data_IF_125825690609
#
_entry.id   IF_125825690609
#
_cell.length_a   1.000
_cell.length_b   1.000
_cell.length_c   1.000
_cell.angle_alpha   90.00
_cell.angle_beta   90.00
_cell.angle_gamma   90.00
#
_symmetry.space_group_name_H-M   'P 1'
#
loop_
_entity.id
_entity.type
_entity.pdbx_description
1 polymer ?
#
# COMPACT_ATOMS: atom_id res chain seq x y z
N UNK A 1 10.05 -1.89 -31.59
CA UNK A 1 11.55 -2.79 -30.99
C UNK A 1 12.42 -1.56 -30.82
N UNK A 2 13.35 -1.33 -29.42
CA UNK A 2 14.01 -0.91 -29.35
C UNK A 2 14.67 -1.52 -28.07
N UNK A 3 15.57 -2.32 -28.17
CA UNK A 3 15.86 -2.86 -26.61
C UNK A 3 16.84 -1.90 -25.53
N UNK A 4 16.24 -1.42 -24.32
CA UNK A 4 17.28 -1.06 -23.61
C UNK A 4 18.79 -1.83 -23.27
N UNK A 5 19.75 -1.78 -23.85
CA UNK A 5 20.41 -2.40 -23.28
C UNK A 5 21.26 -2.22 -21.96
N UNK A 6 21.40 -2.78 -20.99
CA UNK A 6 21.99 -3.05 -19.59
C UNK A 6 23.77 -2.77 -19.78
N UNK A 7 24.22 -1.76 -18.95
CA UNK A 7 25.28 -1.31 -19.56
C UNK A 7 25.70 -1.31 -18.23
N UNK A 8 26.54 -2.09 -17.21
CA UNK A 8 26.99 -2.68 -15.83
C UNK A 8 28.65 -2.12 -16.11
N UNK A 9 28.51 -0.86 -15.85
CA UNK A 9 30.17 -0.17 -15.61
C UNK A 9 30.32 -0.76 -14.52
N UNK A 10 31.49 -1.80 -13.98
CA UNK A 10 32.05 -1.77 -13.29
C UNK A 10 33.15 -0.61 -12.70
N UNK A 11 32.52 0.16 -11.37
CA UNK A 11 33.52 1.48 -11.10
C UNK A 11 34.35 0.75 -9.98
N UNK A 12 36.06 0.87 -10.13
CA UNK A 12 36.99 0.87 -9.60
C UNK A 12 36.46 1.40 -8.16
N UNK A 13 36.82 0.25 -6.69
CA UNK A 13 36.28 1.07 -5.59
C UNK A 13 37.44 1.94 -5.34
N UNK A 14 37.57 2.79 -5.61
CA UNK A 14 39.46 3.54 -4.28
C UNK A 14 38.62 3.83 -3.07
N UNK A 15 39.15 2.81 -2.07
CA UNK A 15 38.66 2.83 -0.49
C UNK A 15 39.43 4.06 -0.32
N UNK A 16 39.05 5.64 0.45
CA UNK A 16 39.63 6.25 1.61
C UNK A 16 38.83 7.54 2.00
N UNK A 17 37.89 7.41 2.87
CA UNK A 17 37.15 8.29 4.31
C UNK A 17 36.49 7.41 4.98
N UNK A 18 37.05 7.05 6.03
CA UNK A 18 36.26 6.55 7.21
C UNK A 18 35.06 7.32 7.86
N UNK A 19 33.87 7.47 7.16
CA UNK A 19 32.54 8.20 7.83
C UNK A 19 32.90 8.19 9.18
N UNK A 20 32.60 8.95 10.07
CA UNK A 20 32.74 9.07 11.50
C UNK A 20 31.58 8.27 12.02
N UNK A 21 31.49 7.44 12.89
CA UNK A 21 31.03 6.45 13.16
C UNK A 21 29.92 7.26 14.63
N UNK A 22 28.81 7.68 13.88
CA UNK A 22 27.80 8.45 15.05
C UNK A 22 26.74 8.42 14.38
N UNK A 23 26.09 7.54 13.45
CA UNK A 23 24.71 6.87 12.70
C UNK A 23 24.09 5.84 13.57
N UNK A 24 24.41 5.76 14.59
CA UNK A 24 23.83 4.13 15.30
C UNK A 24 22.77 3.97 16.45
N UNK A 25 21.90 5.85 16.39
CA UNK A 25 20.98 5.97 17.70
C UNK A 25 19.82 5.85 16.61
N UNK A 26 19.72 6.70 15.50
CA UNK A 26 18.12 7.01 14.46
C UNK A 26 17.25 5.81 14.29
N UNK A 27 17.79 4.07 14.10
CA UNK A 27 17.17 3.01 13.51
C UNK A 27 16.52 2.29 14.68
N UNK A 28 16.55 2.79 16.16
CA UNK A 28 15.90 2.29 17.72
C UNK A 28 14.79 3.49 17.23
N UNK A 29 14.82 5.02 17.10
CA UNK A 29 13.50 6.11 17.37
C UNK A 29 12.83 5.81 16.34
N UNK A 30 13.15 5.45 14.93
CA UNK A 30 12.88 5.45 13.54
C UNK A 30 12.55 3.64 12.88
N UNK A 31 12.33 2.81 13.46
CA UNK A 31 12.26 1.21 13.15
C UNK A 31 11.53 1.09 11.57
N UNK A 32 10.67 1.80 11.92
CA UNK A 32 9.25 1.64 10.65
C UNK A 32 9.81 2.28 9.53
N UNK A 33 11.14 3.78 9.57
CA UNK A 33 11.53 4.20 8.66
C UNK A 33 12.94 3.70 8.21
N UNK A 34 13.50 2.97 8.40
CA UNK A 34 14.93 2.27 8.72
C UNK A 34 15.10 1.93 7.28
N UNK A 35 14.04 1.13 6.53
CA UNK A 35 14.67 0.82 5.11
C UNK A 35 14.59 2.15 4.28
N UNK A 36 13.68 2.51 4.44
CA UNK A 36 13.16 3.66 3.43
C UNK A 36 14.54 4.65 3.46
N UNK A 37 14.97 5.30 4.72
CA UNK A 37 16.03 6.34 5.53
C UNK A 37 17.20 5.81 4.76
N UNK A 38 17.38 4.54 4.90
CA UNK A 38 18.52 3.55 4.51
C UNK A 38 18.93 3.64 2.86
N UNK A 39 18.34 3.81 2.18
CA UNK A 39 17.37 3.82 0.68
C UNK A 39 17.72 5.43 0.47
N UNK A 40 17.56 6.43 1.03
CA UNK A 40 17.41 7.77 1.22
C UNK A 40 18.87 8.06 1.24
N UNK A 41 19.70 7.96 1.99
CA UNK A 41 20.99 7.97 2.29
C UNK A 41 21.68 7.55 1.28
N UNK A 42 21.75 6.04 0.76
CA UNK A 42 22.64 5.53 -0.23
C UNK A 42 22.73 6.10 -1.41
N UNK A 43 21.61 7.11 -1.75
CA UNK A 43 21.13 7.42 -2.95
C UNK A 43 20.98 9.10 -3.00
N UNK A 44 21.66 9.57 -1.97
CA UNK A 44 21.75 10.83 -1.70
C UNK A 44 21.05 12.16 -1.53
N UNK A 45 19.41 11.34 -1.68
CA UNK A 45 18.33 11.54 -1.68
C UNK A 45 18.25 12.82 -0.01
N UNK A 46 18.69 12.47 0.80
CA UNK A 46 18.70 12.81 2.51
C UNK A 46 19.95 13.28 2.33
N UNK A 47 20.49 13.90 3.70
CA UNK A 47 21.71 13.93 4.48
C UNK A 47 21.58 14.75 5.58
N UNK A 48 22.38 14.33 6.28
CA UNK A 48 22.31 14.81 8.02
C UNK A 48 23.22 16.40 7.94
N UNK A 49 23.07 16.93 9.23
CA UNK A 49 23.92 18.23 9.44
C UNK A 49 25.36 18.02 9.57
N UNK A 50 26.09 18.91 9.89
CA UNK A 50 27.55 18.88 10.31
C UNK A 50 27.83 17.92 11.49
N UNK A 51 26.53 17.76 12.43
CA UNK A 51 27.27 16.66 13.76
C UNK A 51 26.59 15.12 12.87
N UNK A 52 25.96 14.94 11.60
CA UNK A 52 25.49 13.92 11.37
C UNK A 52 24.09 13.85 11.93
N UNK A 53 23.36 14.64 12.01
CA UNK A 53 22.16 14.28 12.63
C UNK A 53 21.59 14.46 11.60
N UNK A 54 20.46 13.40 11.18
CA UNK A 54 19.51 13.48 10.03
C UNK A 54 18.30 14.47 9.88
N UNK A 55 18.09 14.95 11.13
CA UNK A 55 16.86 15.27 11.73
C UNK A 55 15.69 14.75 11.18
N UNK A 56 15.35 13.70 11.24
CA UNK A 56 14.45 12.82 10.90
C UNK A 56 13.13 13.31 11.61
N UNK A 57 13.09 13.23 12.78
CA UNK A 57 11.54 14.16 13.17
C UNK A 57 11.52 15.87 12.56
N UNK A 58 12.46 16.20 12.22
CA UNK A 58 12.31 17.20 11.40
C UNK A 58 11.44 17.66 10.47
N UNK A 59 10.35 18.53 10.28
CA UNK A 59 9.68 19.12 8.87
C UNK A 59 10.61 19.42 7.84
N UNK A 60 9.74 18.96 6.61
CA UNK A 60 10.08 19.27 5.59
C UNK A 60 10.16 20.57 5.03
N UNK A 61 10.59 21.02 4.24
CA UNK A 61 10.83 22.11 4.11
C UNK A 61 10.41 22.53 2.35
N UNK A 62 9.40 23.24 1.76
CA UNK A 62 9.41 23.54 0.68
C UNK A 62 10.55 23.38 -0.65
N UNK A 63 11.55 23.86 -0.36
CA UNK A 63 13.10 23.81 -0.95
C UNK A 63 13.77 22.56 -0.39
N UNK A 64 13.71 21.73 0.57
CA UNK A 64 14.15 20.55 0.52
C UNK A 64 13.00 18.85 -0.03
N UNK A 65 11.74 19.82 0.03
CA UNK A 65 10.99 19.01 -0.95
C UNK A 65 10.96 18.71 -2.46
N UNK A 66 11.36 20.13 -3.05
CA UNK A 66 11.80 20.12 -4.30
C UNK A 66 13.21 19.19 -4.78
N UNK A 67 14.35 19.40 -3.90
CA UNK A 67 15.59 18.67 -4.14
C UNK A 67 15.39 17.35 -4.03
N UNK A 68 14.91 16.47 -3.10
CA UNK A 68 14.44 14.85 -2.58
C UNK A 68 13.52 14.21 -3.85
N UNK A 69 12.58 15.33 -4.68
CA UNK A 69 11.76 15.03 -5.49
C UNK A 69 12.64 15.12 -6.64
N UNK A 70 13.89 15.99 -7.29
CA UNK A 70 14.61 15.91 -8.44
C UNK A 70 15.71 14.77 -8.07
N UNK A 71 16.20 14.87 -6.91
CA UNK A 71 17.18 13.38 -7.19
C UNK A 71 16.71 12.06 -6.89
N UNK A 72 15.20 12.04 -6.36
CA UNK A 72 14.89 10.67 -6.27
C UNK A 72 13.98 10.17 -7.61
N UNK A 73 13.41 10.98 -8.26
CA UNK A 73 13.00 11.24 -10.13
C UNK A 73 13.80 11.18 -11.13
N UNK A 74 14.77 11.71 -10.73
CA UNK A 74 16.24 12.95 -11.84
C UNK A 74 15.30 13.47 -12.19
N UNK A 75 14.31 14.20 -11.94
CA UNK A 75 13.29 15.10 -12.65
C UNK A 75 14.51 16.57 -13.32
N UNK A 76 14.48 16.87 -14.22
CA UNK A 76 14.77 17.80 -15.40
C UNK A 76 14.09 19.04 -16.06
N UNK A 77 14.27 20.02 -16.01
CA UNK A 77 13.80 21.26 -16.53
C UNK A 77 15.00 22.47 -17.14
N UNK A 78 14.50 22.62 -18.24
CA UNK A 78 15.49 24.23 -19.00
C UNK A 78 14.58 25.18 -19.03
N UNK A 79 13.28 24.96 -18.09
CA UNK A 79 12.43 26.16 -18.30
C UNK A 79 12.90 27.27 -17.20
N UNK A 80 13.06 28.72 -17.57
CA UNK A 80 13.37 29.70 -16.02
C UNK A 80 12.37 29.10 -15.05
N UNK A 81 12.85 29.08 -13.76
CA UNK A 81 12.08 29.66 -13.05
C UNK A 81 10.99 30.50 -12.84
N UNK A 82 9.98 30.13 -12.62
CA UNK A 82 8.58 31.51 -12.74
C UNK A 82 8.02 31.54 -11.87
N UNK A 83 8.92 31.30 -10.17
CA UNK A 83 8.70 32.49 -8.89
C UNK A 83 8.86 33.41 -8.77
N UNK A 84 8.81 34.56 -8.03
CA UNK A 84 9.52 35.47 -7.94
C UNK A 84 10.13 35.70 -6.97
N UNK A 85 10.11 34.62 -5.54
CA UNK A 85 11.12 34.59 -4.25
C UNK A 85 12.01 33.66 -4.37
N UNK A 86 12.45 33.26 -5.36
CA UNK A 86 13.03 32.71 -5.95
C UNK A 86 14.61 33.35 -6.60
N UNK A 87 15.33 33.31 -5.51
CA UNK A 87 17.07 33.70 -6.52
C UNK A 87 17.53 33.22 -7.01
N UNK A 88 18.31 33.34 -8.32
CA UNK A 88 19.38 32.42 -9.08
C UNK A 88 20.11 31.88 -8.33
N UNK A 89 20.95 32.74 -7.61
CA UNK A 89 21.97 32.56 -6.48
C UNK A 89 21.90 31.00 -5.35
N UNK A 90 20.34 31.22 -5.32
CA UNK A 90 19.96 29.87 -4.31
C UNK A 90 20.39 28.88 -4.25
N UNK A 91 21.01 27.81 -3.35
CA UNK A 91 21.57 26.70 -3.55
C UNK A 91 19.64 25.60 -4.31
N UNK A 92 18.89 26.17 -3.75
CA UNK A 92 17.60 25.34 -4.41
C UNK A 92 17.23 26.03 -5.58
N UNK A 93 17.84 27.06 -6.37
CA UNK A 93 17.08 27.25 -7.14
C UNK A 93 17.12 25.75 -8.47
N UNK A 94 18.06 25.37 -8.99
CA UNK A 94 17.82 24.30 -9.73
C UNK A 94 17.25 22.88 -9.29
N UNK A 95 16.66 22.66 -8.44
CA UNK A 95 15.75 22.00 -7.76
C UNK A 95 14.64 21.98 -7.80
N UNK A 96 14.26 23.66 -7.80
CA UNK A 96 12.62 24.00 -7.91
C UNK A 96 12.81 24.45 -9.37
N UNK A 97 13.97 24.41 -10.19
CA UNK A 97 13.35 24.72 -11.86
C UNK A 97 13.26 23.17 -12.11
N UNK A 98 13.91 22.31 -12.05
CA UNK A 98 13.28 21.01 -11.92
C UNK A 98 11.80 20.25 -11.67
N UNK A 99 11.60 20.75 -10.29
CA UNK A 99 9.96 20.18 -9.83
C UNK A 99 8.87 21.33 -10.19
N UNK A 100 9.27 22.44 -10.39
CA UNK A 100 7.65 23.50 -10.50
C UNK A 100 6.95 22.90 -11.14
N UNK A 101 6.23 21.53 -12.51
CA UNK A 101 5.73 21.85 -13.11
C UNK A 101 4.95 20.54 -11.65
N UNK A 102 5.40 19.87 -11.11
CA UNK A 102 4.82 18.89 -10.56
C UNK A 102 4.27 19.52 -9.15
N UNK A 103 4.20 20.38 -8.97
CA UNK A 103 3.18 21.37 -7.68
C UNK A 103 1.67 21.23 -8.38
N UNK A 104 1.09 21.38 -7.44
CA UNK A 104 -0.45 20.81 -8.39
C UNK A 104 -1.19 22.06 -7.74
N UNK A 105 -0.50 22.90 -7.02
CA UNK A 105 -1.17 24.47 -7.45
C UNK A 105 -0.35 25.22 -7.98
N UNK A 106 -0.76 25.93 -8.77
CA UNK A 106 -0.38 27.50 -9.61
C UNK A 106 -0.15 28.56 -8.14
N UNK A 107 1.07 29.53 -8.86
CA UNK A 107 1.31 30.75 -8.15
C UNK A 107 2.38 31.38 -8.32
N UNK A 108 2.41 32.42 -8.28
CA UNK A 108 3.62 33.08 -8.62
C UNK A 108 4.99 33.31 -7.27
N UNK A 109 4.54 32.56 -6.25
CA UNK A 109 5.51 32.51 -4.90
C UNK A 109 5.55 30.81 -4.98
N UNK A 110 6.63 30.39 -4.10
CA UNK A 110 7.14 28.97 -4.14
C UNK A 110 7.59 28.84 -1.98
N UNK A 111 7.58 29.61 -1.55
CA UNK A 111 7.75 29.89 -0.90
C UNK A 111 8.64 28.94 0.18
N UNK A 112 9.94 28.70 -0.77
CA UNK A 112 10.62 28.11 -0.25
C UNK A 112 11.05 27.00 1.26
N UNK A 113 10.82 28.47 2.06
CA UNK A 113 11.14 27.81 3.85
C UNK A 113 9.84 27.47 4.39
N UNK A 114 8.69 27.48 3.92
CA UNK A 114 7.89 27.09 4.43
C UNK A 114 7.26 25.61 4.40
N UNK A 115 7.03 24.92 5.99
CA UNK A 115 6.32 23.64 5.65
C UNK A 115 5.53 22.96 4.56
N UNK A 116 5.85 21.60 4.10
CA UNK A 116 5.00 21.16 3.18
C UNK A 116 4.29 20.48 4.49
N UNK A 117 2.86 20.17 3.82
CA UNK A 117 1.61 19.74 4.61
C UNK A 117 1.95 18.16 3.63
N UNK A 118 1.37 16.82 4.58
CA UNK A 118 1.07 15.62 4.22
C UNK A 118 0.23 15.56 2.66
N UNK A 119 -0.96 16.39 2.61
CA UNK A 119 -1.35 16.74 1.32
C UNK A 119 -0.72 16.90 0.10
N UNK A 120 0.14 18.03 0.82
CA UNK A 120 0.83 18.50 -0.68
C UNK A 120 2.32 17.88 -1.22
N UNK A 121 2.98 17.11 -0.36
CA UNK A 121 3.72 16.65 -0.61
C UNK A 121 3.26 14.58 -1.72
N UNK A 122 2.69 14.28 -1.38
CA UNK A 122 1.42 12.75 -1.32
C UNK A 122 0.81 13.50 -2.83
N UNK A 123 0.42 14.76 -2.95
CA UNK A 123 0.29 15.51 -4.37
C UNK A 123 1.29 15.30 -5.54
N UNK A 124 1.94 16.17 -4.91
CA UNK A 124 3.24 16.48 -5.61
C UNK A 124 3.84 15.13 -6.06
N UNK A 125 4.11 13.82 -5.17
CA UNK A 125 4.54 12.89 -5.74
C UNK A 125 3.86 11.97 -6.58
N UNK A 126 2.61 11.88 -6.61
CA UNK A 126 1.88 11.22 -7.55
C UNK A 126 2.46 12.12 -8.71
N UNK A 127 2.59 13.31 -9.33
CA UNK A 127 2.77 14.06 -9.93
C UNK A 127 4.16 13.71 -10.79
N UNK A 128 5.09 13.73 -9.78
CA UNK A 128 6.59 13.47 -9.88
C UNK A 128 6.67 12.06 -9.95
N UNK A 129 5.78 10.98 -9.77
CA UNK A 129 6.39 10.04 -10.08
C UNK A 129 5.92 9.89 -11.43
N UNK A 130 4.98 10.52 -12.13
CA UNK A 130 4.22 10.30 -13.67
C UNK A 130 2.58 9.32 -13.48
N UNK A 131 2.89 9.12 -12.10
CA UNK A 131 1.23 8.73 -11.91
C UNK A 131 0.07 10.19 -12.22
N UNK A 132 -0.87 9.62 -12.57
CA UNK A 132 -2.17 10.35 -12.87
C UNK A 132 -3.13 10.53 -11.87
N UNK A 133 -3.94 11.74 -11.49
CA UNK A 133 -4.73 11.66 -10.41
C UNK A 133 -5.75 10.93 -11.02
N UNK A 134 -6.48 10.32 -10.16
CA UNK A 134 -7.91 9.57 -10.11
C UNK A 134 -9.02 10.05 -10.65
N UNK A 135 -10.07 9.61 -11.65
CA UNK A 135 -10.71 9.95 -11.55
C UNK A 135 -12.14 10.24 -10.61
N UNK A 136 -11.90 9.83 -9.41
CA UNK A 136 -12.70 9.86 -7.93
C UNK A 136 -12.15 10.59 -6.78
N UNK A 137 -12.30 10.48 -5.76
CA UNK A 137 -11.96 10.45 -4.36
C UNK A 137 -12.80 9.51 -3.44
N UNK A 138 -12.94 8.73 -3.89
CA UNK A 138 -13.85 7.65 -2.95
C UNK A 138 -13.53 6.92 -1.91
N UNK A 139 -12.02 6.09 -2.66
CA UNK A 139 -11.78 5.11 -1.62
C UNK A 139 -11.12 5.75 -0.49
N UNK A 140 -10.32 6.68 -0.71
CA UNK A 140 -9.57 7.66 0.35
C UNK A 140 -10.76 8.19 1.46
N UNK A 141 -12.14 8.84 0.83
CA UNK A 141 -13.06 9.30 1.55
C UNK A 141 -13.69 8.32 2.56
N UNK A 142 -14.10 7.34 1.74
CA UNK A 142 -14.19 6.07 2.93
C UNK A 142 -14.08 5.57 3.96
N UNK A 143 -12.09 5.62 3.65
CA UNK A 143 -11.51 4.49 4.20
C UNK A 143 -11.07 5.61 5.75
N UNK A 144 -10.82 7.02 5.44
CA UNK A 144 -10.30 7.86 6.68
C UNK A 144 -11.48 8.81 7.24
N UNK A 145 -11.25 9.32 8.07
CA UNK A 145 -12.17 10.54 9.40
C UNK A 145 -12.20 11.87 8.89
N UNK A 146 -11.24 12.37 8.58
CA UNK A 146 -10.61 13.69 8.57
C UNK A 146 -10.12 14.14 6.49
N UNK A 147 -10.53 13.35 6.12
CA UNK A 147 -11.00 13.45 4.35
C UNK A 147 -11.36 15.12 3.95
N UNK A 148 -12.25 15.47 4.70
CA UNK A 148 -12.91 16.32 4.25
C UNK A 148 -12.25 17.90 4.51
N UNK A 149 -10.93 17.60 4.85
CA UNK A 149 -10.27 19.19 5.33
C UNK A 149 -9.28 18.90 4.05
N UNK A 150 -9.33 17.82 3.39
CA UNK A 150 -8.23 17.68 2.11
C UNK A 150 -8.61 18.62 1.01
N UNK A 151 -7.45 20.01 1.31
CA UNK A 151 -7.60 21.04 -0.48
C UNK A 151 -8.19 19.89 -1.94
N UNK A 152 -9.19 20.89 -2.05
CA UNK A 152 -9.95 20.15 -3.51
C UNK A 152 -8.76 20.48 -4.75
N UNK A 153 -7.77 20.86 -4.77
CA UNK A 153 -6.75 20.88 -5.57
C UNK A 153 -5.91 19.43 -5.33
N UNK A 154 -5.85 18.76 -4.28
CA UNK A 154 -5.19 17.43 -3.82
C UNK A 154 -5.61 16.08 -3.90
N UNK A 155 -7.33 16.28 -3.60
CA UNK A 155 -8.11 15.08 -3.60
C UNK A 155 -7.85 13.88 -4.59
N UNK A 156 -8.13 14.15 -6.10
CA UNK A 156 -7.66 12.69 -7.03
C UNK A 156 -6.25 12.38 -6.72
N UNK A 157 -5.13 13.15 -6.36
CA UNK A 157 -3.55 12.76 -6.24
C UNK A 157 -3.75 12.50 -4.82
N UNK A 158 -4.25 12.94 -3.79
CA UNK A 158 -4.19 12.31 -2.60
C UNK A 158 -4.86 10.52 -2.93
N UNK A 159 -5.95 10.24 -3.37
CA UNK A 159 -6.48 9.10 -3.89
C UNK A 159 -5.41 8.19 -4.71
N UNK A 160 -4.96 8.67 -5.33
CA UNK A 160 -3.64 7.66 -6.55
C UNK A 160 -2.85 7.94 -4.95
N UNK A 161 -2.66 8.39 -4.75
CA UNK A 161 -1.26 8.18 -3.09
C UNK A 161 -1.59 7.33 -2.21
N UNK A 162 -2.92 6.71 -1.75
CA UNK A 162 -3.43 6.46 -0.80
C UNK A 162 -3.30 4.84 -2.00
N UNK A 163 -4.27 5.05 -2.99
CA UNK A 163 -4.64 3.41 -3.71
C UNK A 163 -3.56 2.86 -4.02
N UNK A 164 -2.26 3.63 -4.48
CA UNK A 164 -1.01 3.08 -4.03
C UNK A 164 -0.03 2.60 -3.82
N UNK A 165 -0.39 3.10 -2.31
CA UNK A 165 -0.25 2.73 -1.27
C UNK A 165 1.46 3.13 -0.69
N UNK A 166 1.44 4.43 -1.91
CA UNK A 166 2.58 5.62 -1.12
C UNK A 166 2.49 6.12 0.09
N UNK A 167 1.48 6.08 0.28
CA UNK A 167 1.20 6.97 1.63
C UNK A 167 -0.19 6.05 1.99
N UNK A 168 0.24 6.06 3.49
CA UNK A 168 -0.75 5.37 4.40
C UNK A 168 -1.19 6.82 6.03
N UNK A 169 -2.25 6.08 5.95
CA UNK A 169 -2.91 6.31 7.38
C UNK A 169 -2.70 5.91 8.24
N UNK A 170 -2.94 6.52 9.39
CA UNK A 170 -2.91 5.36 11.00
C UNK A 170 -4.27 6.20 12.21
N UNK A 171 -4.70 4.97 12.48
CA UNK A 171 -5.69 5.32 13.38
C UNK A 171 -7.02 5.81 12.94
N UNK A 172 -7.50 5.81 11.78
CA UNK A 172 -8.41 6.07 11.38
C UNK A 172 -8.00 7.33 9.83
N UNK A 173 -6.98 8.05 10.41
CA UNK A 173 -7.07 9.08 9.57
C UNK A 173 -5.47 9.19 8.84
N UNK A 174 -5.76 10.26 7.87
CA UNK A 174 -4.68 10.33 6.96
C UNK A 174 -4.04 11.76 6.70
N UNK A 175 -4.21 12.75 7.87
CA UNK A 175 -3.65 13.62 8.56
C UNK A 175 -2.98 14.60 7.07
N UNK A 176 -4.02 15.25 6.76
CA UNK A 176 -3.91 15.81 5.18
C UNK A 176 -3.02 16.96 5.60
N UNK A 177 -3.38 17.53 6.48
CA UNK A 177 -2.91 19.11 6.87
C UNK A 177 -1.59 19.12 8.51
N UNK A 178 -1.15 18.00 8.89
CA UNK A 178 0.03 17.90 9.28
C UNK A 178 1.38 18.07 8.61
N UNK A 179 2.08 18.90 8.93
CA UNK A 179 3.76 18.98 8.38
C UNK A 179 4.28 17.47 8.44
N UNK A 180 5.19 17.08 7.28
CA UNK A 180 5.93 16.30 6.69
C UNK A 180 6.92 16.50 7.27
N UNK A 181 7.03 15.14 8.31
CA UNK A 181 8.79 14.44 8.89
C UNK A 181 9.67 13.93 7.71
N UNK A 182 11.02 14.55 7.57
CA UNK A 182 12.05 13.69 7.00
C UNK A 182 11.74 12.44 6.87
N UNK A 183 11.43 11.98 8.06
CA UNK A 183 11.30 10.02 8.21
C UNK A 183 9.92 9.93 7.24
N UNK A 184 9.12 10.53 7.14
CA UNK A 184 7.82 10.24 6.41
C UNK A 184 7.84 10.17 5.14
N UNK A 185 8.67 11.42 4.76
CA UNK A 185 8.72 11.67 3.46
C UNK A 185 9.86 10.70 2.69
N UNK A 186 11.04 9.96 3.46
CA UNK A 186 11.46 8.94 2.92
C UNK A 186 10.87 7.99 2.84
N UNK A 187 10.13 7.59 3.81
CA UNK A 187 9.37 6.27 3.38
C UNK A 187 7.95 6.73 2.62
N UNK A 188 7.44 7.63 2.02
CA UNK A 188 6.39 7.90 0.81
C UNK A 188 7.40 7.60 -0.83
N UNK A 189 8.69 8.22 -0.23
CA UNK A 189 9.17 8.12 -1.94
C UNK A 189 9.61 6.61 -1.58
N UNK A 190 10.30 6.03 -0.98
CA UNK A 190 10.46 4.25 -1.13
C UNK A 190 9.50 3.87 -1.50
N UNK A 191 8.51 3.61 -1.08
CA UNK A 191 6.86 3.15 -1.74
C UNK A 191 7.22 3.26 -2.59
N UNK A 192 7.50 4.55 -3.68
CA UNK A 192 7.02 4.53 -4.81
C UNK A 192 7.96 3.62 -5.95
N UNK A 193 9.32 3.59 -5.53
CA UNK A 193 10.78 3.55 -6.42
C UNK A 193 10.50 1.72 -5.80
N UNK A 194 10.03 1.32 -4.69
CA UNK A 194 10.30 -0.31 -4.26
C UNK A 194 8.61 -0.34 -3.97
N UNK A 195 7.45 -1.00 -5.06
CA UNK A 195 6.56 -1.16 -5.08
C UNK A 195 6.67 -2.62 -3.87
N UNK A 196 7.32 -2.96 -3.93
CA UNK A 196 7.44 -4.23 -3.01
C UNK A 196 7.44 -4.36 -1.38
N UNK A 197 7.95 -3.32 -1.32
CA UNK A 197 8.45 -3.04 -0.36
C UNK A 197 7.61 -3.22 0.83
N UNK A 198 7.35 -3.57 2.09
CA UNK A 198 6.78 -3.77 3.59
C UNK A 198 5.58 -4.29 3.39
N UNK A 199 5.50 -5.37 1.81
CA UNK A 199 4.18 -5.90 1.10
C UNK A 199 3.97 -7.89 1.65
N UNK A 200 3.35 -8.04 1.72
CA UNK A 200 2.99 -9.50 1.89
C UNK A 200 2.42 -10.07 0.66
N UNK A 201 3.19 -10.86 -0.03
CA UNK A 201 2.60 -12.00 -0.81
C UNK A 201 1.41 -13.32 -0.47
N UNK A 202 0.36 -12.81 -1.51
CA UNK A 202 -0.83 -13.56 -1.85
C UNK A 202 -0.45 -14.85 -1.50
N UNK A 203 0.67 -15.41 -3.08
CA UNK A 203 0.64 -16.47 -3.49
C UNK A 203 2.27 -17.07 -2.71
N UNK A 204 2.11 -17.99 -2.58
CA UNK A 204 3.49 -19.09 -1.90
C UNK A 204 2.94 -19.82 -1.22
N UNK A 205 3.86 -20.55 -0.56
CA UNK A 205 4.05 -21.40 0.86
C UNK A 205 3.53 -21.01 1.79
N UNK A 206 2.09 -22.34 2.76
CA UNK A 206 2.20 -21.89 3.77
C UNK A 206 2.79 -21.62 4.74
N UNK A 207 2.91 -20.64 5.93
CA UNK A 207 3.47 -19.83 6.62
C UNK A 207 2.92 -20.73 8.35
N UNK A 208 2.17 -21.23 8.06
CA UNK A 208 1.55 -21.19 9.36
C UNK A 208 0.78 -23.03 9.14
N UNK A 209 0.57 -23.56 10.40
CA UNK A 209 0.20 -25.16 10.46
C UNK A 209 -1.15 -25.38 10.17
N UNK A 210 -2.02 -25.73 10.20
CA UNK A 210 -3.53 -26.20 10.36
C UNK A 210 -3.78 -26.42 11.72
N UNK A 211 -2.78 -27.33 12.35
CA UNK A 211 -2.73 -27.08 13.74
C UNK A 211 -2.67 -25.69 14.51
N UNK A 212 -1.67 -24.95 14.33
CA UNK A 212 -1.95 -23.24 15.06
C UNK A 212 -3.23 -22.83 14.08
N UNK A 213 -3.25 -22.87 13.18
CA UNK A 213 -4.37 -21.90 12.52
C UNK A 213 -6.44 -22.85 13.38
N UNK A 214 -6.42 -23.80 13.65
CA UNK A 214 -7.37 -24.33 14.59
C UNK A 214 -7.26 -24.05 15.83
N UNK A 215 -5.74 -23.88 16.44
CA UNK A 215 -5.56 -23.14 17.95
C UNK A 215 -6.03 -21.57 17.82
N UNK A 216 -5.41 -21.40 16.93
CA UNK A 216 -6.19 -19.21 16.50
C UNK A 216 -7.25 -19.50 16.46
N UNK A 217 -8.05 -20.37 15.88
CA UNK A 217 -9.43 -20.08 15.45
C UNK A 217 -10.26 -20.08 17.00
N UNK A 218 -9.94 -21.20 17.68
CA UNK A 218 -10.67 -21.89 19.05
C UNK A 218 -10.27 -20.69 20.29
N UNK A 219 -8.86 -20.33 20.08
CA UNK A 219 -8.71 -18.86 20.94
C UNK A 219 -9.57 -18.08 20.69
N UNK A 220 -9.80 -17.93 19.28
CA UNK A 220 -10.82 -16.10 19.06
C UNK A 220 -12.24 -16.76 19.26
N UNK A 221 -12.92 -17.76 20.18
CA UNK A 221 -14.11 -18.27 19.88
C UNK A 221 -15.23 -18.72 18.51
N UNK A 222 -13.96 -19.31 17.24
CA UNK A 222 -14.66 -19.59 16.41
C UNK A 222 -15.83 -20.61 16.35
N UNK A 223 -16.60 -20.69 15.67
CA UNK A 223 -17.91 -21.74 15.53
C UNK A 223 -16.64 -22.93 15.04
N UNK A 224 -17.51 -24.13 15.72
CA UNK A 224 -16.93 -25.45 15.43
C UNK A 224 -16.56 -25.60 13.73
N UNK A 225 -17.58 -25.21 13.17
CA UNK A 225 -17.67 -25.15 11.63
C UNK A 225 -16.45 -24.47 10.64
N UNK A 226 -15.83 -23.57 11.62
CA UNK A 226 -15.07 -22.51 10.74
C UNK A 226 -13.40 -23.14 11.10
N UNK A 227 -13.58 -23.75 12.55
CA UNK A 227 -12.20 -24.69 13.03
C UNK A 227 -12.14 -25.98 11.99
N UNK A 228 -13.15 -26.67 11.96
CA UNK A 228 -13.63 -28.07 11.10
C UNK A 228 -12.96 -27.72 9.82
N UNK A 229 -13.37 -26.98 9.14
CA UNK A 229 -13.09 -26.09 7.64
C UNK A 229 -11.64 -26.15 7.16
N UNK A 230 -10.52 -25.52 8.27
CA UNK A 230 -9.30 -25.06 8.29
C UNK A 230 -8.36 -26.35 7.40
N UNK A 231 -8.65 -27.32 7.74
CA UNK A 231 -7.58 -28.67 6.38
C UNK A 231 -8.43 -28.35 5.23
N UNK A 232 -8.82 -28.04 4.87
CA UNK A 232 -9.42 -28.17 3.34
C UNK A 232 -9.08 -26.04 3.01
N UNK A 233 -8.99 -25.45 3.65
CA UNK A 233 -8.20 -24.40 2.93
C UNK A 233 -6.40 -24.38 3.33
N UNK A 234 -6.15 -25.10 3.57
CA UNK A 234 -5.01 -25.77 3.52
C UNK A 234 -4.74 -26.78 2.02
N UNK A 235 -5.55 -27.48 1.87
CA UNK A 235 -5.60 -28.44 0.60
C UNK A 235 -5.68 -27.11 -0.57
N UNK A 236 -6.90 -26.13 -0.32
CA UNK A 236 -6.47 -25.83 -1.58
C UNK A 236 -5.44 -24.43 -1.48
N UNK A 237 -4.87 -24.28 -0.85
CA UNK A 237 -3.98 -23.67 -0.65
C UNK A 237 -2.68 -24.09 -1.65
N UNK A 238 -2.58 -24.96 -1.55
CA UNK A 238 -1.61 -26.05 -1.94
C UNK A 238 -1.75 -26.26 -3.46
N UNK A 239 -2.88 -26.68 -3.87
CA UNK A 239 -3.84 -26.58 -5.11
C UNK A 239 -3.20 -25.23 -5.96
N UNK A 240 -3.94 -24.36 -5.51
CA UNK A 240 -3.85 -22.98 -6.12
C UNK A 240 -2.43 -22.26 -5.93
N UNK A 241 -1.59 -22.70 -5.22
CA UNK A 241 -0.19 -21.64 -4.68
C UNK A 241 -0.55 -20.58 -4.47
N UNK A 242 -1.96 -20.55 -3.36
CA UNK A 242 -1.89 -19.29 -2.52
C UNK A 242 -1.96 -19.85 -1.00
N UNK A 243 -1.32 -18.72 0.03
CA UNK A 243 -1.20 -18.79 1.12
C UNK A 243 -2.27 -19.40 1.92
N UNK A 244 -2.60 -20.45 2.06
CA UNK A 244 -3.95 -20.81 3.10
C UNK A 244 -3.96 -20.03 3.99
N UNK A 245 -3.14 -19.42 4.98
CA UNK A 245 -3.20 -18.70 5.85
C UNK A 245 -3.79 -17.48 5.79
N UNK A 246 -3.77 -16.70 4.63
CA UNK A 246 -4.22 -15.58 4.33
C UNK A 246 -5.70 -15.85 4.18
N UNK A 247 -5.92 -16.82 3.42
CA UNK A 247 -7.37 -17.04 2.84
C UNK A 247 -8.50 -17.39 3.68
N UNK A 248 -7.48 -18.12 4.86
CA UNK A 248 -8.39 -18.47 5.78
C UNK A 248 -8.49 -17.35 7.01
N UNK A 249 -7.65 -16.62 7.32
CA UNK A 249 -8.00 -15.17 7.96
C UNK A 249 -8.62 -14.22 7.58
N UNK A 250 -8.82 -13.97 6.05
CA UNK A 250 -9.98 -13.45 5.21
C UNK A 250 -11.37 -13.85 5.52
N UNK A 251 -11.35 -15.45 5.65
CA UNK A 251 -12.59 -16.06 5.97
C UNK A 251 -13.05 -15.67 7.49
N UNK A 252 -12.31 -15.53 8.35
CA UNK A 252 -12.09 -15.54 9.67
C UNK A 252 -12.91 -13.82 9.76
N UNK A 253 -12.15 -13.30 9.05
CA UNK A 253 -13.05 -12.20 8.59
C UNK A 253 -13.91 -11.47 8.78
N UNK A 254 -14.26 -11.99 7.50
CA UNK A 254 -15.82 -11.92 6.31
C UNK A 254 -16.72 -12.72 7.50
N UNK A 255 -16.48 -14.25 8.18
CA UNK A 255 -18.05 -14.33 8.36
C UNK A 255 -17.78 -14.55 10.08
N UNK A 256 -16.93 -13.75 10.74
CA UNK A 256 -16.93 -13.39 12.11
C UNK A 256 -16.64 -15.02 12.84
N UNK A 257 -14.95 -15.56 12.41
CA UNK A 257 -14.83 -17.28 12.64
C UNK A 257 -15.63 -18.07 12.57
N UNK A 258 -16.84 -17.93 11.30
CA UNK A 258 -18.04 -18.61 10.91
C UNK A 258 -18.78 -18.68 12.12
N UNK A 259 -19.10 -17.91 12.76
CA UNK A 259 -20.17 -17.55 13.51
C UNK A 259 -21.25 -16.90 12.66
N UNK A 260 -21.10 -15.88 11.80
CA UNK A 260 -21.84 -15.15 10.82
C UNK A 260 -22.83 -14.03 11.97
N UNK A 261 -23.15 -13.19 11.24
CA UNK A 261 -23.82 -11.82 11.69
C UNK A 261 -24.08 -10.56 10.75
N UNK A 262 -24.16 -11.02 9.69
CA UNK A 262 -25.00 -10.11 8.53
C UNK A 262 -25.95 -10.88 7.45
N UNK A 263 -25.60 -10.15 6.56
CA UNK A 263 -26.28 -10.82 5.83
C UNK A 263 -26.32 -12.21 4.79
N UNK A 264 -24.90 -12.65 5.19
CA UNK A 264 -24.46 -14.39 4.83
C UNK A 264 -25.05 -15.07 5.76
N UNK A 265 -25.53 -16.00 5.30
CA UNK A 265 -26.04 -17.09 6.41
C UNK A 265 -25.48 -18.18 6.27
N UNK A 266 -24.97 -18.97 7.95
CA UNK A 266 -23.95 -20.01 7.83
C UNK A 266 -24.38 -21.22 6.45
N UNK A 267 -25.58 -21.40 6.79
CA UNK A 267 -26.41 -22.16 5.65
C UNK A 267 -26.16 -21.91 4.02
N UNK A 268 -25.43 -20.77 3.87
CA UNK A 268 -24.82 -20.47 2.42
C UNK A 268 -23.48 -20.85 2.05
N UNK A 269 -22.83 -21.41 3.15
CA UNK A 269 -21.51 -21.77 2.86
C UNK A 269 -20.45 -21.09 2.68
N UNK A 270 -20.53 -19.15 2.30
CA UNK A 270 -20.06 -18.56 1.94
C UNK A 270 -19.30 -17.86 2.61
N UNK A 271 -18.07 -18.19 2.73
CA UNK A 271 -16.93 -18.40 3.30
C UNK A 271 -16.02 -16.73 3.22
N UNK A 272 -16.58 -16.08 2.15
CA UNK A 272 -16.22 -14.81 1.54
C UNK A 272 -16.84 -13.80 1.21
N UNK A 273 -18.45 -13.61 1.68
CA UNK A 273 -19.14 -12.39 1.43
C UNK A 273 -19.36 -12.52 -0.10
N UNK A 274 -18.99 -13.62 -1.11
CA UNK A 274 -19.18 -13.45 -2.41
C UNK A 274 -20.32 -13.07 -2.86
N UNK A 275 -20.39 -12.46 -3.73
CA UNK A 275 -22.07 -11.55 -4.25
C UNK A 275 -22.23 -12.31 -5.47
N UNK A 276 -23.74 -12.31 -6.20
CA UNK A 276 -24.00 -13.19 -7.41
C UNK A 276 -23.88 -11.84 -8.23
N UNK A 277 -23.49 -12.32 -9.51
CA UNK A 277 -23.31 -11.66 -10.46
C UNK A 277 -23.75 -10.18 -10.73
N UNK A 278 -25.09 -10.03 -10.52
CA UNK A 278 -25.67 -8.33 -10.38
C UNK A 278 -26.67 -8.14 -9.23
N UNK A 279 -25.64 -7.90 -8.00
CA UNK A 279 -26.64 -7.68 -6.85
C UNK A 279 -27.03 -6.54 -6.80
N UNK A 280 -28.03 -6.24 -6.01
CA UNK A 280 -28.73 -4.92 -6.29
C UNK A 280 -28.47 -3.94 -4.79
N UNK A 281 -27.95 -4.66 -4.00
CA UNK A 281 -27.28 -3.96 -2.52
C UNK A 281 -26.52 -5.12 -1.79
N UNK A 282 -27.33 -5.16 -0.36
CA UNK A 282 -26.27 -5.84 0.23
C UNK A 282 -27.13 -6.96 1.73
N UNK A 283 -27.97 -7.73 0.73
CA UNK A 283 -29.01 -8.03 1.28
C UNK A 283 -28.81 -9.78 0.85
N UNK A 284 -29.13 -10.95 1.86
CA UNK A 284 -28.94 -12.32 1.68
C UNK A 284 -29.45 -12.59 0.41
N UNK A 285 -30.23 -12.17 -0.63
CA UNK A 285 -30.16 -12.19 -1.64
C UNK A 285 -29.43 -11.69 -2.82
N UNK A 286 -28.48 -11.08 -2.24
CA UNK A 286 -27.68 -10.36 -3.16
C UNK A 286 -26.16 -11.28 -3.00
N UNK A 287 -26.00 -12.51 -2.64
CA UNK A 287 -25.16 -13.34 -2.33
C UNK A 287 -25.14 -14.79 -2.77
N UNK A 288 -23.83 -15.36 -3.19
CA UNK A 288 -23.60 -16.73 -3.76
C UNK A 288 -24.03 -17.63 -2.64
N UNK A 289 -24.85 -18.54 -2.75
CA UNK A 289 -25.45 -20.13 -1.75
C UNK A 289 -24.40 -21.11 -2.31
N UNK A 290 -23.35 -21.80 -1.92
CA UNK A 290 -22.79 -22.91 -1.91
C UNK A 290 -23.66 -24.11 -1.66
N UNK A 291 -23.50 -24.95 -2.22
CA UNK A 291 -23.97 -26.36 -1.83
C UNK A 291 -23.66 -27.33 -0.57
N UNK A 292 -21.85 -27.10 -0.26
CA UNK A 292 -21.44 -27.73 0.91
C UNK A 292 -19.91 -26.72 1.13
N UNK A 293 -19.52 -27.16 2.10
CA UNK A 293 -18.39 -25.63 3.13
C UNK A 293 -17.54 -25.69 2.26
N UNK A 294 -17.00 -26.61 1.15
CA UNK A 294 -15.93 -26.91 0.51
C UNK A 294 -15.67 -26.45 -0.32
N UNK A 295 -17.27 -26.94 -1.28
CA UNK A 295 -17.10 -25.47 -2.88
C UNK A 295 -17.39 -24.08 -1.97
N UNK A 296 -17.84 -23.85 -0.89
CA UNK A 296 -17.43 -22.32 -0.60
C UNK A 296 -16.25 -21.84 -0.42
N UNK A 297 -15.14 -23.21 0.17
CA UNK A 297 -13.86 -22.52 0.10
C UNK A 297 -13.30 -23.06 -1.69
N UNK A 298 -13.31 -23.83 -2.05
CA UNK A 298 -13.13 -23.58 -3.74
C UNK A 298 -13.21 -22.94 -4.32
N UNK A 299 -14.88 -21.90 -3.91
CA UNK A 299 -14.83 -20.53 -4.62
C UNK A 299 -14.15 -19.15 -4.05
N UNK A 300 -14.11 -19.57 -3.00
CA UNK A 300 -13.32 -18.51 -2.13
C UNK A 300 -11.80 -18.46 -2.77
N UNK A 301 -11.28 -19.34 -2.97
CA UNK A 301 -9.65 -19.33 -3.75
C UNK A 301 -10.23 -19.06 -5.11
N UNK A 302 -10.99 -19.78 -6.12
CA UNK A 302 -11.49 -18.98 -7.57
C UNK A 302 -11.38 -17.59 -7.64
N UNK A 303 -12.44 -17.17 -6.55
CA UNK A 303 -12.77 -15.65 -6.50
C UNK A 303 -10.68 -14.95 -6.16
N UNK A 304 -10.44 -15.87 -5.32
CA UNK A 304 -8.75 -14.88 -5.00
C UNK A 304 -7.98 -15.05 -6.21
N UNK A 305 -8.39 -16.28 -7.40
CA UNK A 305 -7.84 -16.49 -8.15
C UNK A 305 -7.92 -15.29 -9.61
N UNK A 306 -9.20 -15.16 -9.55
CA UNK A 306 -9.66 -13.41 -10.39
C UNK A 306 -8.85 -12.54 -10.19
N UNK A 307 -8.14 -12.08 -8.88
CA UNK A 307 -7.68 -11.21 -8.16
C UNK A 307 -6.02 -11.20 -8.61
N UNK A 308 -5.74 -12.53 -8.62
CA UNK A 308 -4.04 -12.65 -8.38
C UNK A 308 -3.18 -13.71 -9.74
N UNK A 309 -4.21 -13.71 -10.65
CA UNK A 309 -4.28 -14.11 -12.05
C UNK A 309 -4.29 -15.68 -12.53
N UNK A 310 -4.28 -16.36 -11.60
CA UNK A 310 -4.48 -17.71 -11.77
C UNK A 310 -5.51 -18.39 -12.42
N UNK A 311 -5.76 -19.71 -12.91
CA UNK A 311 -6.73 -20.16 -13.81
C UNK A 311 -7.49 -20.50 -12.34
N UNK A 312 -9.14 -20.79 -12.46
CA UNK A 312 -9.59 -21.57 -11.27
C UNK A 312 -9.88 -22.84 -11.11
N UNK A 313 -10.21 -24.01 -10.11
CA UNK A 313 -10.16 -25.24 -10.15
C UNK A 313 -11.97 -25.31 -10.48
N UNK A 314 -12.23 -26.43 -11.55
CA UNK A 314 -13.83 -26.55 -11.34
C UNK A 314 -14.64 -25.59 -11.93
N UNK A 315 -15.73 -25.98 -11.70
CA UNK A 315 -16.71 -24.33 -12.32
C UNK A 315 -17.14 -23.35 -11.17
N UNK A 316 -16.11 -22.25 -12.07
CA UNK A 316 -16.38 -20.76 -10.53
C UNK A 316 -17.97 -20.18 -10.97
N UNK A 317 -17.87 -19.71 -10.01
CA UNK A 317 -19.02 -18.85 -9.61
C UNK A 317 -19.49 -17.23 -10.34
N UNK A 318 -20.37 -16.79 -10.79
CA UNK A 318 -20.38 -15.75 -11.67
C UNK A 318 -20.05 -14.99 -11.63
N UNK A 319 -19.92 -14.71 -10.23
CA UNK A 319 -18.99 -13.26 -10.00
C UNK A 319 -17.40 -12.92 -10.13
N UNK A 320 -17.08 -14.69 -9.96
CA UNK A 320 -15.73 -14.44 -10.67
C UNK A 320 -15.57 -13.64 -12.08
N UNK A 321 -16.47 -13.96 -12.94
CA UNK A 321 -16.16 -13.09 -14.65
C UNK A 321 -16.22 -11.87 -14.52
N UNK A 322 -17.20 -11.41 -13.51
CA UNK A 322 -17.19 -9.53 -13.10
C UNK A 322 -15.87 -9.17 -13.16
N UNK A 323 -14.85 -10.12 -11.66
CA UNK A 323 -13.73 -9.67 -11.65
C UNK A 323 -12.76 -9.41 -12.91
N UNK A 324 -12.94 -11.03 -13.63
CA UNK A 324 -12.01 -10.79 -14.74
C UNK A 324 -12.62 -9.85 -15.77
N UNK A 325 -13.61 -9.29 -15.58
CA UNK A 325 -13.68 -8.36 -16.72
C UNK A 325 -13.07 -6.58 -16.27
N UNK A 326 -12.74 -6.28 -15.10
CA UNK A 326 -12.29 -5.29 -14.57
C UNK A 326 -10.37 -5.04 -14.92
N UNK A 327 -10.13 -3.95 -15.38
CA UNK A 327 -9.15 -3.68 -15.95
C UNK A 327 -8.07 -4.02 -14.95
N UNK A 328 -7.92 -4.08 -13.77
CA UNK A 328 -6.58 -4.64 -12.96
C UNK A 328 -6.82 -6.08 -12.41
N UNK A 329 -7.62 -7.24 -12.99
CA UNK A 329 -7.64 -8.43 -13.03
C UNK A 329 -6.62 -8.89 -13.01
N UNK A 330 -5.84 -9.86 -12.40
CA UNK A 330 -4.99 -10.65 -12.22
C UNK A 330 -3.35 -9.87 -11.91
N UNK A 331 -3.76 -8.30 -11.47
CA UNK A 331 -2.61 -7.92 -11.34
C UNK A 331 -2.08 -7.52 -9.52
N UNK A 332 -3.69 -8.24 -9.34
CA UNK A 332 -3.04 -8.50 -7.66
C UNK A 332 -2.15 -9.40 -6.66
N UNK A 333 -0.78 -8.77 -5.85
CA UNK A 333 0.08 -9.84 -5.35
C UNK A 333 0.34 -10.06 -3.91
N UNK A 334 -0.36 -8.48 -3.54
CA UNK A 334 0.08 -8.84 -1.86
C UNK A 334 -1.35 -8.84 -1.12
N UNK A 335 -1.07 -9.03 -0.11
CA UNK A 335 -2.28 -8.96 1.09
C UNK A 335 -2.88 -7.49 1.12
N UNK A 336 -2.22 -6.38 0.88
CA UNK A 336 -2.08 -5.14 1.09
C UNK A 336 -2.99 -4.36 0.15
N UNK A 337 -2.76 -5.11 -0.98
CA UNK A 337 -3.55 -4.91 -1.87
C UNK A 337 -5.23 -4.91 -2.34
N UNK A 338 -5.09 -5.98 -0.94
CA UNK A 338 -6.70 -5.79 -1.45
C UNK A 338 -7.67 -5.35 -1.03
N UNK A 339 -7.19 -4.02 0.18
CA UNK A 339 -7.49 -2.80 0.37
C UNK A 339 -8.50 -1.99 -0.91
N UNK A 340 -9.45 -1.57 -1.35
CA UNK A 340 -9.75 -1.05 -2.58
C UNK A 340 -10.11 -1.08 -3.10
N UNK A 341 -10.40 -3.06 -3.66
CA UNK A 341 -10.60 -4.06 -4.65
C UNK A 341 -10.78 -4.70 -3.84
N UNK A 342 -11.03 -5.48 -3.09
CA UNK A 342 -11.67 -6.90 -2.64
C UNK A 342 -12.88 -6.20 -1.60
N UNK A 343 -12.20 -5.21 -0.39
CA UNK A 343 -13.09 -4.33 0.18
C UNK A 343 -12.68 -3.16 -0.06
N UNK A 344 -13.73 -1.78 0.04
CA UNK A 344 -14.01 -0.87 -0.23
C UNK A 344 -12.55 0.11 0.75
N UNK A 345 -12.50 -0.53 2.14
CA UNK A 345 -11.17 -0.10 2.73
C UNK A 345 -10.00 -0.38 2.71
N UNK A 346 -9.18 0.84 2.37
CA UNK A 346 -8.25 0.42 2.04
C UNK A 346 -6.97 -0.60 3.19
N UNK A 347 -7.96 -0.23 4.72
CA UNK A 347 -7.24 -1.03 5.28
C UNK A 347 -7.33 -2.18 5.72
N UNK A 348 -8.16 -3.03 4.71
CA UNK A 348 -8.73 -4.31 4.75
C UNK A 348 -7.39 -5.57 4.77
N UNK A 349 -6.54 -5.32 3.80
CA UNK A 349 -5.61 -6.52 3.89
C UNK A 349 -4.48 -5.93 4.83
N UNK A 350 -4.04 -5.20 5.60
CA UNK A 350 -3.48 -4.94 6.45
C UNK A 350 -4.15 -5.64 8.44
N UNK A 351 -5.40 -5.59 8.06
CA UNK A 351 -6.32 -6.05 9.19
C UNK A 351 -6.46 -7.92 8.82
N UNK A 352 -6.08 -8.06 7.51
CA UNK A 352 -5.60 -9.48 7.37
C UNK A 352 -4.43 -10.16 7.80
N UNK A 353 -3.58 -9.14 7.78
CA UNK A 353 -1.87 -9.14 7.80
C UNK A 353 -1.91 -9.30 9.49
N UNK A 354 -2.84 -8.48 9.87
CA UNK A 354 -2.70 -8.48 11.63
C UNK A 354 -2.98 -10.11 12.16
N UNK A 355 -4.73 -10.27 11.22
CA UNK A 355 -4.87 -11.67 11.80
C UNK A 355 -3.80 -12.77 11.40
N UNK A 356 -3.34 -12.79 10.39
CA UNK A 356 -2.12 -13.75 10.15
C UNK A 356 -0.89 -14.24 11.06
N UNK A 357 -0.28 -12.59 11.17
CA UNK A 357 0.45 -12.67 12.29
C UNK A 357 0.09 -12.90 14.34
N UNK A 358 -0.98 -12.83 14.35
CA UNK A 358 -1.36 -13.18 15.45
C UNK A 358 -1.71 -14.98 15.52
N UNK A 359 -2.01 -15.29 14.17
CA UNK A 359 -1.87 -17.01 13.90
C UNK A 359 -0.69 -17.55 14.18
N UNK A 360 0.08 -17.45 13.79
CA UNK A 360 1.61 -17.17 13.85
C UNK A 360 2.46 -18.07 15.80
N UNK A 361 1.39 -17.11 16.24
CA UNK A 361 2.18 -16.91 17.51
C UNK A 361 1.38 -18.31 18.98
N UNK A 362 0.60 -19.07 17.80
CA UNK A 362 0.07 -19.97 18.21
C UNK A 362 1.02 -21.71 17.95
#
# INVERSE_FOLDING_TARGET
>A
MKKIISLISAAVICATASAPVMAAGWQKQYPWAKESVEYCLENNIISGDETGDLMLGGNLTREQMAKIFTDTFNLQSNSAVRFNDVEKNKWSYKYVQAFQDYMPKKGSLFNGGEYVTREEFAASLVKASGQKAADSYTITNYSFKDTQSVDDAYKNLLETAVTNLYMLGDSGNIRPKDLLTRAEACTFLYRVVNPAADKTSITGNAQVTVEQAQAWAKAKGAHQRFIDIAPIYWYYGEVFGIRPEVMYAQAGKETAYGNYGGAVLPEMNNWAGIKIKKPTGDKTEDHETFATPEDGVRAHYNHMAAYVGLAPVGEPHDRYYVVKSIAWAGTVKYVEQLGGRWCPDINYGYDIMTMVENMLKY
#
